data_IF_366644578500
#
_entry.id   IF_366644578500
#
_cell.length_a   1.000
_cell.length_b   1.000
_cell.length_c   1.000
_cell.angle_alpha   90.00
_cell.angle_beta   90.00
_cell.angle_gamma   90.00
#
_symmetry.space_group_name_H-M   'P 1'
#
loop_
_entity.id
_entity.type
_entity.pdbx_description
1 polymer ?
#
# COMPACT_ATOMS: atom_id res chain seq x y z
N UNK A 1 8.03 -2.19 -14.43
CA UNK A 1 8.85 -2.40 -13.53
C UNK A 1 8.18 -2.72 -12.42
N UNK A 2 6.81 -2.02 -12.50
CA UNK A 2 6.26 -2.75 -10.92
C UNK A 2 6.18 -3.98 -11.22
N UNK A 3 5.70 -4.93 -11.80
CA UNK A 3 5.49 -6.33 -12.25
C UNK A 3 6.44 -7.01 -11.73
N UNK A 4 8.22 -6.49 -11.71
CA UNK A 4 9.00 -6.80 -11.07
C UNK A 4 9.39 -6.96 -10.05
N UNK A 5 9.06 -5.36 -9.19
CA UNK A 5 9.05 -5.53 -8.35
C UNK A 5 8.54 -6.54 -7.20
N UNK A 6 7.51 -6.64 -7.81
CA UNK A 6 5.97 -7.38 -7.21
C UNK A 6 6.76 -9.21 -7.46
N UNK A 7 7.39 -9.73 -8.28
CA UNK A 7 7.87 -10.85 -8.17
C UNK A 7 9.41 -11.00 -7.38
N UNK A 8 9.88 -9.60 -7.26
CA UNK A 8 11.01 -9.47 -6.12
C UNK A 8 10.73 -9.51 -4.61
N UNK A 9 9.66 -8.48 -4.23
CA UNK A 9 9.05 -8.61 -2.90
C UNK A 9 8.67 -10.42 -2.72
N UNK A 10 8.06 -10.98 -3.32
CA UNK A 10 7.56 -12.30 -3.20
C UNK A 10 8.70 -13.30 -2.53
N UNK A 11 9.71 -12.79 -3.65
CA UNK A 11 10.88 -14.03 -3.33
C UNK A 11 11.65 -13.14 -2.40
N UNK A 12 11.88 -12.39 -2.00
CA UNK A 12 12.46 -11.99 -0.42
C UNK A 12 11.45 -12.39 0.64
N UNK A 13 10.06 -12.76 0.39
CA UNK A 13 9.48 -13.09 1.62
C UNK A 13 8.42 -12.04 2.43
N UNK A 14 8.50 -10.87 1.54
CA UNK A 14 7.30 -9.86 1.70
C UNK A 14 6.12 -10.35 1.39
N UNK A 15 5.15 -9.99 2.31
CA UNK A 15 3.80 -10.34 1.97
C UNK A 15 3.06 -9.40 1.65
N UNK A 16 3.11 -9.29 0.20
CA UNK A 16 2.73 -8.22 -0.84
C UNK A 16 1.13 -8.69 -0.76
N UNK A 17 0.27 -7.57 -0.63
CA UNK A 17 -1.30 -7.92 -0.30
C UNK A 17 -1.87 -7.50 -1.68
N UNK A 18 -1.03 -6.16 -2.56
CA UNK A 18 -2.00 -5.70 -4.11
C UNK A 18 -0.61 -4.42 -4.21
N UNK A 19 -0.84 -4.17 -5.64
CA UNK A 19 -0.10 -3.12 -6.28
C UNK A 19 -1.08 -2.20 -6.51
N UNK A 20 -0.78 -1.03 -6.25
CA UNK A 20 -1.56 -0.23 -6.51
C UNK A 20 -1.23 1.13 -7.52
N UNK A 21 -1.63 1.30 -8.37
CA UNK A 21 -0.85 1.97 -9.39
C UNK A 21 0.80 1.98 -9.39
N UNK A 22 1.60 3.05 -9.20
CA UNK A 22 3.02 2.97 -9.08
C UNK A 22 3.19 2.40 -7.40
N UNK A 23 2.33 1.75 -6.55
CA UNK A 23 2.56 1.58 -5.22
C UNK A 23 2.56 0.01 -5.30
N UNK A 24 3.52 -0.48 -3.81
CA UNK A 24 2.81 -1.45 -3.50
C UNK A 24 2.10 -1.63 -1.90
N UNK A 25 1.29 -2.24 -1.86
CA UNK A 25 0.40 -2.60 -0.49
C UNK A 25 1.11 -3.71 0.34
N UNK A 26 1.94 -3.52 1.34
CA UNK A 26 2.44 -4.88 2.44
C UNK A 26 2.13 -4.70 3.41
N UNK A 27 1.67 -6.22 3.81
CA UNK A 27 1.40 -5.69 5.55
C UNK A 27 3.03 -6.86 6.34
N UNK A 28 2.86 -6.78 7.59
CA UNK A 28 3.81 -7.12 8.28
C UNK A 28 3.42 -7.08 9.85
N UNK A 29 4.28 -8.05 10.62
CA UNK A 29 3.81 -8.01 11.90
C UNK A 29 4.53 -6.27 12.47
N UNK A 30 3.44 -6.04 13.79
CA UNK A 30 3.94 -4.56 14.43
C UNK A 30 5.12 -4.22 14.60
N UNK A 31 6.39 -5.24 14.73
CA UNK A 31 7.20 -5.30 15.40
C UNK A 31 8.99 -5.57 14.62
N UNK A 32 8.19 -6.16 13.04
CA UNK A 32 8.97 -6.09 12.05
C UNK A 32 8.56 -5.01 10.88
N UNK A 33 7.09 -4.11 11.04
CA UNK A 33 7.06 -3.17 9.73
C UNK A 33 7.78 -2.17 9.28
N UNK A 34 8.91 -1.61 10.07
CA UNK A 34 10.11 -1.09 9.66
C UNK A 34 10.76 -2.18 9.06
N UNK A 35 11.31 -3.27 9.58
CA UNK A 35 12.34 -4.04 8.44
C UNK A 35 11.85 -4.54 7.01
N UNK A 36 10.33 -4.48 7.10
CA UNK A 36 9.83 -5.58 6.00
C UNK A 36 9.54 -3.82 5.17
N UNK A 37 9.50 -2.61 4.98
CA UNK A 37 9.31 -1.43 4.73
C UNK A 37 10.63 -0.99 4.10
N UNK A 38 11.32 -1.59 4.86
CA UNK A 38 13.35 -1.18 4.19
C UNK A 38 13.48 -2.39 2.92
N UNK A 39 13.03 -3.61 3.05
CA UNK A 39 13.34 -4.54 2.23
C UNK A 39 12.37 -4.52 1.15
N UNK A 40 11.40 -4.24 1.55
CA UNK A 40 10.06 -3.49 -0.10
C UNK A 40 11.03 -2.43 -0.80
N UNK A 41 11.42 -1.17 -0.01
CA UNK A 41 12.30 -0.46 -0.96
C UNK A 41 13.30 -0.92 -1.66
N UNK A 42 14.26 -2.15 -1.04
CA UNK A 42 15.40 -2.36 -1.35
C UNK A 42 14.99 -2.96 -3.34
N UNK A 43 14.03 -4.09 -3.32
CA UNK A 43 13.84 -4.71 -4.09
C UNK A 43 12.94 -4.26 -4.94
N UNK A 44 12.56 -2.34 -4.83
CA UNK A 44 11.96 -1.75 -5.81
C UNK A 44 12.79 -1.05 -6.52
N UNK A 45 13.94 -0.51 -5.61
CA UNK A 45 15.09 0.07 -6.09
C UNK A 45 15.97 -0.63 -7.05
N UNK A 46 15.98 -2.10 -6.43
CA UNK A 46 16.43 -3.38 -7.45
C UNK A 46 15.76 -3.20 -9.05
N UNK A 47 14.57 -3.42 -8.60
CA UNK A 47 13.63 -3.31 -9.79
C UNK A 47 13.71 -2.39 -10.94
N UNK A 48 13.91 -0.84 -10.25
CA UNK A 48 13.70 0.06 -11.05
C UNK A 48 14.97 0.19 -12.16
N UNK A 49 16.54 0.13 -10.59
CA UNK A 49 17.44 0.06 -11.77
C UNK A 49 17.83 -1.17 -12.72
N UNK A 50 17.14 -2.49 -12.90
CA UNK A 50 17.05 -3.42 -13.81
C UNK A 50 16.48 -2.86 -15.21
N UNK A 51 15.20 -2.17 -14.60
CA UNK A 51 14.50 -1.90 -16.01
C UNK A 51 14.92 -0.76 -16.52
N UNK A 52 15.25 0.64 -16.18
CA UNK A 52 16.02 1.68 -16.38
C UNK A 52 17.27 1.61 -17.06
N UNK A 53 17.69 0.25 -16.41
CA UNK A 53 19.88 0.55 -17.18
C UNK A 53 20.59 1.17 -15.99
N UNK A 54 20.12 1.16 -15.07
CA UNK A 54 21.11 1.87 -14.04
C UNK A 54 20.28 3.03 -13.09
N UNK A 55 19.49 3.57 -13.67
CA UNK A 55 18.82 4.64 -13.33
C UNK A 55 18.36 4.31 -11.96
N UNK A 56 18.82 5.06 -10.59
CA UNK A 56 18.12 4.78 -9.39
C UNK A 56 17.08 6.35 -9.14
N UNK A 57 15.87 5.24 -8.70
CA UNK A 57 14.35 5.86 -8.49
C UNK A 57 14.04 5.51 -7.03
N UNK A 58 13.94 6.78 -5.95
CA UNK A 58 13.51 6.85 -5.00
C UNK A 58 11.84 6.36 -4.17
N UNK A 59 11.97 5.53 -3.50
CA UNK A 59 10.67 5.44 -3.14
C UNK A 59 10.39 6.00 -1.59
N UNK A 60 9.14 6.46 -1.81
CA UNK A 60 8.29 7.03 -0.48
C UNK A 60 7.50 5.87 0.46
N UNK A 61 7.44 5.70 1.58
CA UNK A 61 6.48 4.94 2.13
C UNK A 61 5.77 5.50 3.70
N UNK A 62 4.37 5.01 3.93
CA UNK A 62 3.30 5.40 4.62
C UNK A 62 3.34 3.92 4.96
N UNK A 63 3.40 4.46 6.77
CA UNK A 63 3.19 2.72 7.32
C UNK A 63 2.12 3.23 8.60
N UNK A 64 1.22 2.65 8.45
CA UNK A 64 0.09 2.54 9.61
C UNK A 64 -0.35 1.22 10.06
N UNK A 65 0.29 1.50 11.52
CA UNK A 65 0.11 0.55 12.43
C UNK A 65 -1.17 0.00 13.49
N UNK A 66 -1.57 -0.92 13.39
CA UNK A 66 -2.62 -1.23 14.10
C UNK A 66 -2.54 -0.67 15.66
N UNK A 67 -3.48 -0.39 16.30
CA UNK A 67 -5.04 -0.37 15.63
C UNK A 67 -5.23 0.89 14.94
N UNK A 68 -4.28 1.73 14.17
CA UNK A 68 -4.96 2.69 13.39
C UNK A 68 -5.37 1.89 12.36
N UNK A 69 -6.16 2.99 11.08
CA UNK A 69 -6.48 2.27 9.53
C UNK A 69 -5.87 3.47 8.74
N UNK A 70 -5.84 3.35 7.71
CA UNK A 70 -5.24 3.84 6.76
C UNK A 70 -6.45 4.95 6.10
N UNK A 71 -6.49 6.03 6.35
CA UNK A 71 -7.56 7.02 5.95
C UNK A 71 -6.59 7.88 4.88
N UNK A 72 -7.25 8.15 3.79
CA UNK A 72 -7.04 9.06 2.96
C UNK A 72 -7.71 11.02 3.19
N UNK A 73 -7.02 11.56 3.55
CA UNK A 73 -8.21 12.64 3.92
C UNK A 73 -8.61 13.29 2.80
N UNK A 74 -8.40 12.95 1.01
CA UNK A 74 -9.20 13.40 0.30
C UNK A 74 -10.64 12.71 -0.15
N UNK A 75 -10.94 11.52 0.77
CA UNK A 75 -11.72 10.96 0.42
C UNK A 75 -12.72 10.81 1.56
N UNK A 76 -12.55 11.61 2.70
CA UNK A 76 -13.35 12.07 4.04
C UNK A 76 -14.77 12.34 3.34
N UNK A 77 -15.17 13.57 2.74
CA UNK A 77 -16.24 13.60 2.76
C UNK A 77 -17.16 13.14 2.07
N UNK A 78 -16.35 12.30 1.01
CA UNK A 78 -16.98 11.35 0.18
C UNK A 78 -17.73 10.05 0.92
N UNK A 79 -16.83 9.64 1.86
CA UNK A 79 -17.07 8.34 2.43
C UNK A 79 -18.20 9.03 3.27
N UNK A 80 -18.33 10.24 4.38
CA UNK A 80 -19.30 10.66 4.90
C UNK A 80 -20.93 10.59 3.95
N UNK A 81 -20.66 11.05 3.21
CA UNK A 81 -21.73 11.19 1.96
C UNK A 81 -22.53 9.95 2.05
N UNK A 82 -21.51 8.92 1.77
CA UNK A 82 -21.51 7.36 1.13
C UNK A 82 -23.01 6.78 2.62
N UNK A 83 -21.98 6.68 3.49
CA UNK A 83 -22.71 6.64 4.64
C UNK A 83 -23.42 6.65 5.38
N UNK A 84 -24.28 8.09 5.34
CA UNK A 84 -25.05 9.19 5.64
C UNK A 84 -25.96 8.81 4.67
N UNK A 85 -26.02 8.28 3.27
CA UNK A 85 -26.69 7.96 1.99
C UNK A 85 -27.12 6.31 2.85
N UNK A 86 -26.35 5.75 3.09
CA UNK A 86 -26.70 4.03 3.63
C UNK A 86 -27.70 4.65 4.34
N UNK A 87 -27.55 4.96 5.78
CA UNK A 87 -28.24 4.86 6.54
C UNK A 87 -29.68 5.92 6.51
N UNK A 88 -29.59 6.42 5.46
CA UNK A 88 -31.41 6.73 5.27
C UNK A 88 -31.66 5.94 4.23
N UNK A 89 -30.96 4.54 3.47
CA UNK A 89 -31.77 4.04 2.93
C UNK A 89 -31.98 2.74 4.20
N UNK A 90 -30.97 2.29 5.12
CA UNK A 90 -31.61 1.59 6.36
C UNK A 90 -33.34 1.82 6.96
N UNK A 91 -32.86 2.96 7.20
CA UNK A 91 -34.23 3.72 7.68
C UNK A 91 -35.55 3.66 7.20
N UNK A 92 -35.51 3.87 5.65
CA UNK A 92 -36.44 3.89 4.67
C UNK A 92 -37.12 1.85 4.68
N UNK A 93 -35.58 1.27 4.71
CA UNK A 93 -36.14 -0.40 4.40
C UNK A 93 -36.37 -1.14 5.55
N UNK A 94 -36.08 -0.68 6.56
CA UNK A 94 -36.84 -1.21 8.00
C UNK A 94 -38.19 -0.16 8.08
#
# INVERSE_FOLDING_TARGET
MLRLACCFLVEAGVELCAPVHDAVLIEAPVGEIEAAVAEAQRQMRRAARIVTGGVEIGTDAEIVRYPDRYADPRGVDMWRRVVGLLDQLEVVAA
#
